data_IF_994370613820
#
_entry.id   IF_994370613820
#
_cell.length_a   1.000
_cell.length_b   1.000
_cell.length_c   1.000
_cell.angle_alpha   90.00
_cell.angle_beta   90.00
_cell.angle_gamma   90.00
#
_symmetry.space_group_name_H-M   'P 1'
#
loop_
_entity.id
_entity.type
_entity.pdbx_description
1 polymer ?
#
# COMPACT_ATOMS: atom_id res chain seq x y z
N UNK A 1 8.99 12.75 6.95
CA UNK A 1 9.07 13.18 5.37
C UNK A 1 8.03 13.26 4.82
N UNK A 2 8.32 15.04 4.64
CA UNK A 2 7.99 15.94 3.78
C UNK A 2 8.65 17.21 2.85
N UNK A 3 9.82 16.38 2.52
CA UNK A 3 10.63 17.34 1.31
C UNK A 3 9.99 17.34 0.31
N UNK A 4 9.10 15.95 0.03
CA UNK A 4 8.24 15.98 -1.37
C UNK A 4 7.18 17.04 -1.61
N UNK A 5 6.93 17.13 -0.70
CA UNK A 5 5.66 18.86 -0.56
C UNK A 5 6.51 19.56 -1.01
N UNK A 6 7.21 20.51 -0.16
CA UNK A 6 8.55 21.13 -1.38
C UNK A 6 8.84 21.11 -2.61
N UNK A 7 9.40 20.20 -2.65
CA UNK A 7 9.60 19.35 -4.26
C UNK A 7 8.26 19.82 -5.26
N UNK A 8 6.99 18.91 -5.00
CA UNK A 8 5.89 19.23 -5.33
C UNK A 8 5.76 20.69 -5.85
N UNK A 9 5.42 21.43 -5.21
CA UNK A 9 4.83 22.88 -4.94
C UNK A 9 6.09 23.96 -5.57
N UNK A 10 7.38 23.78 -4.61
CA UNK A 10 8.27 24.68 -5.25
C UNK A 10 9.34 24.70 -6.17
N UNK A 11 10.02 23.11 -6.24
CA UNK A 11 11.32 22.94 -7.01
C UNK A 11 10.98 22.11 -8.53
N UNK A 12 9.99 21.39 -8.33
CA UNK A 12 10.08 20.16 -9.44
C UNK A 12 8.90 20.02 -9.68
N UNK A 13 7.88 20.40 -10.24
CA UNK A 13 6.37 20.00 -10.36
C UNK A 13 5.98 19.11 -11.23
N UNK A 14 6.82 18.99 -12.42
CA UNK A 14 6.50 17.51 -13.40
C UNK A 14 7.17 16.35 -12.89
N UNK A 15 8.16 15.85 -12.50
CA UNK A 15 9.02 15.09 -12.21
C UNK A 15 7.97 14.48 -10.98
N UNK A 16 7.16 14.86 -9.75
CA UNK A 16 6.41 14.74 -8.76
C UNK A 16 5.17 13.59 -9.35
N UNK A 17 5.02 12.62 -8.60
CA UNK A 17 3.42 12.20 -9.25
C UNK A 17 2.08 12.78 -8.26
N UNK A 18 1.18 12.99 -9.26
CA UNK A 18 0.33 13.30 -8.07
C UNK A 18 -0.92 12.37 -7.72
N UNK A 19 -1.14 12.66 -6.25
CA UNK A 19 -1.46 11.57 -5.45
C UNK A 19 -2.78 10.88 -5.52
N UNK A 20 -3.28 12.07 -6.51
CA UNK A 20 -5.20 11.66 -6.61
C UNK A 20 -4.85 10.80 -8.30
N UNK A 21 -4.13 11.02 -8.85
CA UNK A 21 -4.27 10.46 -10.41
C UNK A 21 -2.98 9.28 -10.50
N UNK A 22 -2.47 8.34 -9.46
CA UNK A 22 -1.87 7.43 -9.79
C UNK A 22 -2.68 6.26 -9.98
N UNK A 23 -2.64 5.22 -10.53
CA UNK A 23 -0.99 4.79 -11.56
C UNK A 23 -0.91 5.79 -13.02
N UNK A 24 0.42 6.40 -13.59
CA UNK A 24 -0.32 6.79 -15.08
C UNK A 24 0.68 5.80 -15.84
N UNK A 25 1.75 5.44 -15.03
CA UNK A 25 2.18 4.37 -16.02
C UNK A 25 2.01 2.88 -15.91
N UNK A 26 2.00 1.58 -17.33
CA UNK A 26 1.94 0.41 -17.30
C UNK A 26 2.39 -0.01 -15.93
N UNK A 27 1.74 -1.03 -15.09
CA UNK A 27 1.80 -1.92 -14.20
C UNK A 27 3.16 -2.85 -14.66
N UNK A 28 3.19 -3.25 -16.03
CA UNK A 28 3.97 -3.92 -16.37
C UNK A 28 5.46 -3.47 -16.82
N UNK A 29 5.64 -2.06 -16.76
CA UNK A 29 6.62 -1.52 -17.38
C UNK A 29 7.70 -1.32 -16.68
N UNK A 30 8.75 -2.38 -17.14
CA UNK A 30 10.16 -2.27 -16.38
C UNK A 30 10.09 -4.08 -15.06
N UNK A 31 9.15 -4.79 -15.54
CA UNK A 31 8.62 -5.92 -14.99
C UNK A 31 8.46 -7.23 -15.95
N UNK A 32 9.43 -8.14 -15.72
CA UNK A 32 9.46 -9.36 -17.30
C UNK A 32 8.21 -10.47 -16.74
N UNK A 33 8.06 -10.33 -15.46
CA UNK A 33 6.91 -11.20 -14.67
C UNK A 33 6.65 -10.60 -13.32
N UNK A 34 5.36 -9.87 -13.47
CA UNK A 34 4.83 -9.10 -11.96
C UNK A 34 3.59 -10.33 -12.00
N UNK A 35 4.08 -10.68 -10.31
CA UNK A 35 3.13 -11.53 -9.49
C UNK A 35 1.79 -10.52 -8.97
N UNK A 36 0.87 -11.02 -8.63
CA UNK A 36 -0.40 -10.57 -8.75
C UNK A 36 -0.23 -10.78 -6.63
N UNK A 37 -1.23 -9.76 -6.14
CA UNK A 37 -1.47 -9.87 -5.14
C UNK A 37 -2.52 -11.05 -4.76
N UNK A 38 -2.32 -12.11 -3.36
CA UNK A 38 -3.17 -13.23 -3.63
C UNK A 38 -3.94 -12.70 -1.59
N UNK A 39 -5.38 -12.22 -1.86
CA UNK A 39 -6.01 -12.20 -1.01
C UNK A 39 -6.52 -13.64 -0.44
N UNK A 40 -6.28 -13.85 0.97
CA UNK A 40 -6.05 -14.80 1.63
C UNK A 40 -7.35 -14.83 2.14
N UNK A 41 -8.36 -13.97 2.65
CA UNK A 41 -9.49 -14.24 3.01
C UNK A 41 -10.85 -13.83 1.93
N UNK A 42 -11.96 -14.92 2.62
CA UNK A 42 -12.77 -15.09 1.37
C UNK A 42 -13.67 -13.95 2.03
N UNK A 43 -14.64 -13.49 0.64
CA UNK A 43 -15.34 -12.12 0.81
C UNK A 43 -16.58 -12.74 1.83
N UNK A 44 -16.99 -13.82 1.78
CA UNK A 44 -18.00 -14.43 2.78
C UNK A 44 -17.17 -14.30 4.47
N UNK A 45 -16.33 -14.79 4.37
CA UNK A 45 -15.44 -14.73 6.03
C UNK A 45 -15.46 -13.13 6.09
N UNK A 46 -15.45 -11.78 5.63
CA UNK A 46 -15.07 -10.46 5.42
C UNK A 46 -16.62 -10.06 5.78
N UNK A 47 -17.52 -10.35 5.71
CA UNK A 47 -18.85 -10.10 5.28
C UNK A 47 -19.08 -10.77 7.02
N UNK A 48 -19.28 -11.93 7.52
CA UNK A 48 -19.86 -12.68 8.49
C UNK A 48 -19.06 -11.85 9.85
N UNK A 49 -17.87 -11.53 9.62
CA UNK A 49 -17.17 -10.60 10.54
C UNK A 49 -17.71 -9.51 10.75
N UNK A 50 -18.08 -9.15 9.93
CA UNK A 50 -18.71 -7.60 9.78
C UNK A 50 -17.55 -6.43 9.81
N UNK A 51 -17.06 -6.90 9.26
CA UNK A 51 -15.22 -6.04 9.10
C UNK A 51 -15.99 -4.45 8.65
N UNK A 52 -15.50 -3.53 8.41
CA UNK A 52 -15.41 -2.42 8.13
C UNK A 52 -15.51 -1.92 6.67
N UNK A 53 -15.38 -1.31 5.81
CA UNK A 53 -15.21 -1.52 4.28
C UNK A 53 -13.43 -1.20 4.04
N UNK A 54 -13.34 -0.16 4.87
CA UNK A 54 -11.48 0.61 5.18
C UNK A 54 -10.71 -0.78 5.39
N UNK A 55 -11.08 -1.55 6.13
CA UNK A 55 -10.50 -2.54 6.53
C UNK A 55 -10.08 -4.14 5.76
N UNK A 56 -10.96 -3.49 4.87
CA UNK A 56 -11.21 -5.07 3.98
C UNK A 56 -9.87 -4.92 2.70
N UNK A 57 -8.86 -5.20 3.46
CA UNK A 57 -7.83 -4.86 2.26
C UNK A 57 -7.11 -6.13 2.35
N UNK A 58 -6.24 -6.56 1.88
CA UNK A 58 -5.23 -7.90 1.97
C UNK A 58 -4.90 -8.40 2.82
N UNK A 59 -4.72 -7.37 3.88
CA UNK A 59 -4.37 -8.02 5.34
C UNK A 59 -5.69 -8.44 5.93
N UNK A 60 -6.73 -8.20 5.78
CA UNK A 60 -7.88 -8.38 6.70
C UNK A 60 -8.05 -9.93 7.22
N UNK A 61 -7.26 -11.19 6.87
CA UNK A 61 -7.54 -12.18 7.48
C UNK A 61 -6.49 -12.14 8.74
N UNK A 62 -5.53 -11.38 9.17
CA UNK A 62 -4.71 -10.96 10.42
C UNK A 62 -6.03 -10.39 11.22
N UNK A 63 -7.02 -9.77 10.60
CA UNK A 63 -7.59 -8.88 11.63
C UNK A 63 -8.75 -9.79 11.93
N UNK A 64 -9.05 -10.72 11.25
CA UNK A 64 -10.68 -12.09 11.43
C UNK A 64 -9.42 -12.88 12.68
N UNK A 65 -8.58 -13.09 12.69
CA UNK A 65 -7.40 -13.95 13.56
C UNK A 65 -7.56 -12.95 14.80
N UNK A 66 -7.39 -11.70 15.04
CA UNK A 66 -7.25 -10.40 16.27
C UNK A 66 -8.80 -10.14 16.98
N UNK A 67 -9.85 -10.67 15.73
CA UNK A 67 -11.10 -10.38 16.40
C UNK A 67 -11.57 -11.56 17.19
N UNK A 68 -11.21 -13.13 16.33
CA UNK A 68 -11.61 -14.10 17.15
C UNK A 68 -11.05 -14.30 18.57
N UNK A 69 -9.63 -13.81 18.87
CA UNK A 69 -8.68 -14.43 19.95
C UNK A 69 -9.08 -13.20 21.07
N UNK A 70 -10.00 -11.98 20.67
CA UNK A 70 -10.49 -10.84 21.72
C UNK A 70 -11.74 -11.82 22.24
N UNK A 71 -12.67 -12.46 21.40
CA UNK A 71 -13.78 -13.24 21.38
C UNK A 71 -13.86 -14.29 22.68
N UNK A 72 -12.36 -14.95 22.37
CA UNK A 72 -12.54 -16.13 22.91
C UNK A 72 -11.52 -15.90 24.16
N UNK A 73 -11.39 -15.01 24.29
CA UNK A 73 -10.30 -14.49 25.64
C UNK A 73 -11.04 -13.42 26.45
N UNK A 74 -12.27 -12.98 26.99
CA UNK A 74 -13.05 -12.25 27.81
C UNK A 74 -12.69 -12.98 28.62
N UNK A 75 -12.35 -11.99 29.91
CA UNK A 75 -12.05 -10.77 29.85
C UNK A 75 -10.12 -10.45 30.02
N UNK A 76 -9.70 -10.89 29.44
CA UNK A 76 -8.25 -10.99 29.88
C UNK A 76 -7.41 -10.25 28.24
N UNK A 77 -7.89 -8.99 28.74
CA UNK A 77 -7.42 -7.83 27.46
C UNK A 77 -6.39 -8.22 26.59
N UNK A 78 -4.98 -8.65 27.03
CA UNK A 78 -4.04 -8.52 27.29
C UNK A 78 -2.83 -9.77 26.51
N UNK A 79 -4.25 -10.55 26.53
CA UNK A 79 -3.54 -12.35 25.91
C UNK A 79 -3.71 -12.05 24.52
N UNK A 80 -3.36 -11.09 23.91
CA UNK A 80 -3.69 -11.14 22.39
C UNK A 80 -2.86 -10.43 21.49
N UNK A 81 -1.64 -10.18 22.38
CA UNK A 81 -0.59 -9.17 21.57
C UNK A 81 -0.01 -9.66 20.68
N UNK A 82 -0.14 -11.13 20.23
CA UNK A 82 0.77 -11.70 19.12
C UNK A 82 -0.12 -11.34 17.83
N UNK A 83 -1.17 -11.93 18.19
CA UNK A 83 -2.40 -11.74 16.45
C UNK A 83 -2.48 -9.89 16.21
N UNK A 84 -2.32 -9.26 17.54
CA UNK A 84 -2.12 -7.11 17.05
C UNK A 84 -0.64 -7.40 16.04
N UNK A 85 0.02 -7.64 16.54
CA UNK A 85 1.62 -7.28 16.13
C UNK A 85 1.67 -7.96 14.80
N UNK A 86 1.09 -9.36 14.24
CA UNK A 86 0.90 -9.98 13.41
C UNK A 86 -0.14 -8.68 12.31
N UNK A 87 -0.64 -8.31 12.63
CA UNK A 87 -1.81 -7.51 11.58
C UNK A 87 -1.25 -6.10 11.78
N UNK A 88 -0.69 -5.64 12.62
CA UNK A 88 0.07 -4.44 12.62
C UNK A 88 1.35 -4.66 11.82
N UNK A 89 2.20 -5.86 11.57
CA UNK A 89 3.34 -6.33 10.76
C UNK A 89 2.76 -6.07 8.81
N UNK A 90 1.85 -6.79 8.80
CA UNK A 90 0.93 -7.33 7.81
C UNK A 90 0.49 -5.66 6.79
N UNK A 91 -0.11 -4.89 8.05
CA UNK A 91 -0.43 -3.25 7.43
C UNK A 91 0.43 -2.43 7.46
N UNK A 92 1.98 -2.90 7.99
CA UNK A 92 3.03 -1.80 7.76
C UNK A 92 3.91 -2.81 6.34
N UNK A 93 3.67 -3.65 5.87
CA UNK A 93 4.67 -4.47 4.93
C UNK A 93 3.14 -3.85 3.66
N UNK A 94 1.79 -3.39 3.80
CA UNK A 94 1.31 -2.51 2.78
C UNK A 94 1.38 -1.75 2.54
N UNK A 95 2.27 -0.98 3.79
CA UNK A 95 2.32 0.45 3.37
C UNK A 95 3.70 0.95 2.48
N UNK A 96 4.64 -0.47 3.08
CA UNK A 96 5.79 -0.35 2.38
C UNK A 96 5.52 -0.44 0.62
N UNK A 97 4.53 -1.50 -0.11
CA UNK A 97 4.41 -1.53 -1.21
C UNK A 97 3.64 -0.17 -1.85
N UNK A 98 2.75 0.33 -1.09
CA UNK A 98 2.12 1.92 -1.61
C UNK A 98 3.43 2.77 -1.67
N UNK A 99 4.89 3.11 -1.07
CA UNK A 99 5.58 4.00 -0.79
C UNK A 99 6.87 3.58 -1.80
N UNK A 100 6.90 1.96 -1.87
CA UNK A 100 7.48 1.39 -3.46
C UNK A 100 6.90 1.98 -4.83
N UNK A 101 5.29 1.80 -4.87
CA UNK A 101 4.86 2.50 -6.05
C UNK A 101 5.02 3.95 -6.23
N UNK A 102 4.76 5.03 -4.88
CA UNK A 102 4.96 6.37 -5.00
C UNK A 102 6.54 6.54 -5.72
N UNK A 103 7.44 5.77 -5.15
CA UNK A 103 8.89 5.96 -5.42
C UNK A 103 9.29 5.41 -7.19
N UNK A 104 8.19 4.49 -7.49
CA UNK A 104 8.50 4.20 -9.07
C UNK A 104 8.40 4.70 -9.84
N UNK A 105 6.52 5.73 -9.63
CA UNK A 105 6.01 6.46 -10.54
C UNK A 105 7.34 8.12 -10.75
N UNK A 106 7.61 8.49 -9.83
CA UNK A 106 8.50 9.60 -9.66
C UNK A 106 9.71 8.99 -9.99
N UNK A 107 10.54 8.12 -10.21
CA UNK A 107 11.88 8.10 -10.63
C UNK A 107 11.52 7.36 -12.56
N UNK A 108 10.27 7.08 -12.75
CA UNK A 108 9.43 6.66 -14.58
C UNK A 108 9.82 7.97 -14.72
N UNK A 109 8.83 9.48 -14.31
CA UNK A 109 8.45 10.68 -14.66
C UNK A 109 9.89 11.10 -14.83
N UNK A 110 10.85 11.19 -13.53
CA UNK A 110 12.44 11.33 -13.94
C UNK A 110 13.21 11.29 -15.06
N UNK A 111 13.04 9.85 -15.39
CA UNK A 111 13.13 9.45 -16.47
C UNK A 111 12.73 9.89 -17.88
N UNK A 112 11.18 9.49 -18.05
CA UNK A 112 10.44 10.18 -19.12
C UNK A 112 11.16 12.16 -19.42
N UNK A 113 11.43 12.62 -18.25
CA UNK A 113 11.73 13.98 -18.43
C UNK A 113 13.55 14.18 -19.07
N UNK A 114 14.01 13.12 -18.71
CA UNK A 114 15.66 13.08 -19.27
C UNK A 114 15.38 12.56 -20.80
N UNK A 115 14.73 12.06 -21.24
CA UNK A 115 14.89 11.52 -22.48
C UNK A 115 13.72 12.72 -23.60
N UNK A 116 13.28 13.29 -23.13
CA UNK A 116 12.26 14.44 -23.65
C UNK A 116 13.38 15.33 -23.96
N UNK A 117 14.65 15.62 -22.61
CA UNK A 117 15.38 16.95 -22.91
C UNK A 117 16.50 16.21 -23.90
N UNK A 118 17.00 14.94 -23.96
CA UNK A 118 17.88 14.57 -24.99
C UNK A 118 17.30 14.85 -26.41
N UNK A 119 15.98 14.42 -26.48
CA UNK A 119 15.15 14.94 -27.72
C UNK A 119 15.00 15.90 -28.29
N UNK A 120 14.97 17.10 -27.49
CA UNK A 120 15.09 18.36 -27.48
C UNK A 120 16.40 19.12 -28.07
N UNK A 121 17.62 18.23 -27.61
CA UNK A 121 18.88 18.52 -28.10
C UNK A 121 19.41 17.99 -29.03
#
# INVERSE_FOLDING_TARGET
MGSHLVRRYVTERETEPDPNNLPTFDPHLGFPERKERVMVASQQEMDDARIPLEQRDYCAHHLIMLLKCKRDNWPNFLACSHENHEWDSCQHQDYVMRMKEYERERRLLMRRKKLEGMEAA
#
